data_IF_213839914394
#
_entry.id   IF_213839914394
#
_cell.length_a   1.000
_cell.length_b   1.000
_cell.length_c   1.000
_cell.angle_alpha   90.00
_cell.angle_beta   90.00
_cell.angle_gamma   90.00
#
_symmetry.space_group_name_H-M   'P 1'
#
loop_
_entity.id
_entity.type
_entity.pdbx_description
1 polymer ?
#
# COMPACT_ATOMS: atom_id res chain seq x y z
N UNK A 1 3.37 -3.38 6.83
CA UNK A 1 2.65 -1.81 6.53
C UNK A 1 0.81 -1.45 6.38
N UNK A 2 0.34 -0.67 6.88
CA UNK A 2 -0.94 -0.64 6.65
C UNK A 2 -0.94 0.57 5.92
N UNK A 3 -1.75 -0.04 4.51
CA UNK A 3 -2.07 0.95 3.49
C UNK A 3 -3.67 0.96 3.08
N UNK A 4 -4.87 1.11 2.22
CA UNK A 4 -5.81 1.13 1.56
C UNK A 4 -5.71 -0.66 1.51
N UNK A 5 -6.53 -1.34 1.86
CA UNK A 5 -7.04 -2.69 1.27
C UNK A 5 -7.82 -2.75 0.37
N UNK A 6 -8.32 -1.54 -0.32
CA UNK A 6 -8.94 -2.00 -1.66
C UNK A 6 -10.13 -2.48 -1.59
N UNK A 7 -10.96 -3.12 -0.55
CA UNK A 7 -11.77 -3.62 0.52
C UNK A 7 -13.32 -3.78 -1.03
N UNK A 8 -13.43 -5.42 -1.19
CA UNK A 8 -14.97 -5.23 -2.11
C UNK A 8 -15.90 -5.24 -1.79
N UNK A 9 -16.28 -5.59 -0.44
CA UNK A 9 -17.15 -4.91 0.45
C UNK A 9 -17.03 -3.55 1.11
N UNK A 10 -16.41 -2.71 0.82
CA UNK A 10 -16.43 -1.42 1.15
C UNK A 10 -17.15 -0.86 2.16
N UNK A 11 -16.74 -0.78 3.46
CA UNK A 11 -17.64 -0.33 4.59
C UNK A 11 -17.42 1.34 3.80
N UNK A 12 -16.17 2.08 3.66
CA UNK A 12 -16.19 3.30 3.37
C UNK A 12 -17.02 4.03 2.10
N UNK A 13 -17.34 2.94 0.77
CA UNK A 13 -18.01 3.72 -0.22
C UNK A 13 -19.95 4.07 0.07
N UNK A 14 -20.42 3.00 0.72
CA UNK A 14 -22.02 3.23 1.35
C UNK A 14 -22.26 4.55 2.38
N UNK A 15 -21.29 5.16 2.54
CA UNK A 15 -20.79 5.98 3.50
C UNK A 15 -21.12 7.76 2.78
N UNK A 16 -20.30 7.69 1.88
CA UNK A 16 -20.25 8.63 1.08
C UNK A 16 -21.48 9.04 0.60
N UNK A 17 -22.05 10.18 0.98
CA UNK A 17 -23.38 10.90 0.03
C UNK A 17 -23.28 11.65 -1.20
N UNK A 18 -22.05 11.56 -1.67
CA UNK A 18 -21.77 12.13 -2.80
C UNK A 18 -21.35 11.27 -4.24
N UNK A 19 -21.38 10.27 -3.43
CA UNK A 19 -20.29 9.07 -4.27
C UNK A 19 -18.98 9.68 -4.82
N UNK A 20 -17.81 9.99 -3.50
CA UNK A 20 -17.03 10.31 -4.33
C UNK A 20 -15.69 9.21 -4.34
N UNK A 21 -16.48 8.03 -3.59
CA UNK A 21 -15.53 6.31 -3.77
C UNK A 21 -16.58 5.84 -4.07
N UNK A 22 -15.82 5.09 -5.14
CA UNK A 22 -16.69 3.66 -5.95
C UNK A 22 -15.78 2.71 -6.21
N UNK A 23 -16.25 1.51 -6.66
CA UNK A 23 -15.35 0.40 -7.18
C UNK A 23 -15.36 0.58 -8.90
N UNK A 24 -13.98 0.65 -9.06
CA UNK A 24 -13.72 0.24 -10.12
C UNK A 24 -14.22 -1.15 -10.87
N UNK A 25 -14.29 -1.44 -12.12
CA UNK A 25 -14.76 -3.06 -12.77
C UNK A 25 -13.42 -3.75 -12.03
N UNK A 26 -12.17 -3.50 -11.81
CA UNK A 26 -10.56 -4.01 -11.45
C UNK A 26 -10.71 -4.40 -10.01
N UNK A 27 -11.88 -4.18 -9.25
CA UNK A 27 -11.34 -4.19 -7.53
C UNK A 27 -10.57 -3.06 -7.16
N UNK A 28 -10.24 -1.97 -7.53
CA UNK A 28 -10.08 -0.85 -7.27
C UNK A 28 -10.86 0.20 -6.25
N UNK A 29 -11.01 -0.07 -5.47
CA UNK A 29 -11.59 1.48 -4.58
C UNK A 29 -10.82 2.50 -5.01
N UNK A 30 -11.81 3.36 -5.95
CA UNK A 30 -10.84 4.78 -6.39
C UNK A 30 -11.89 6.07 -5.23
N UNK A 31 -10.71 7.15 -5.21
CA UNK A 31 -11.10 7.89 -4.46
C UNK A 31 -10.99 9.19 -5.29
N UNK A 32 -12.15 10.03 -5.81
CA UNK A 32 -12.60 10.51 -6.57
C UNK A 32 -12.61 12.55 -6.32
N UNK A 33 -11.03 12.96 -6.28
CA UNK A 33 -10.97 13.85 -5.11
C UNK A 33 -11.72 14.98 -5.61
N UNK A 34 -11.76 15.60 -6.70
CA UNK A 34 -13.32 16.97 -6.73
C UNK A 34 -14.42 16.57 -6.60
N UNK A 35 -15.23 15.10 -6.46
CA UNK A 35 -16.06 14.86 -5.71
C UNK A 35 -16.40 14.88 -4.11
N UNK A 36 -15.21 15.16 -3.62
CA UNK A 36 -15.64 14.84 -2.21
C UNK A 36 -15.58 16.15 -1.53
N UNK A 37 -16.99 15.97 -0.71
CA UNK A 37 -17.38 17.56 0.16
C UNK A 37 -16.83 17.57 1.36
N UNK A 38 -15.87 16.23 2.13
CA UNK A 38 -15.21 16.68 3.57
C UNK A 38 -16.24 16.54 4.63
N UNK A 39 -17.34 15.72 4.34
CA UNK A 39 -17.80 15.24 5.10
C UNK A 39 -16.90 14.07 6.27
N UNK A 40 -16.06 13.45 6.01
CA UNK A 40 -15.02 12.59 6.72
C UNK A 40 -15.76 11.27 7.04
N UNK A 41 -16.82 11.07 6.98
CA UNK A 41 -17.89 10.08 7.39
C UNK A 41 -16.92 8.41 7.07
N UNK A 42 -16.55 8.53 5.19
CA UNK A 42 -15.63 7.41 4.87
C UNK A 42 -14.72 6.76 5.86
N UNK A 43 -13.67 7.65 6.48
CA UNK A 43 -12.98 7.71 7.47
C UNK A 43 -13.46 6.99 8.59
N UNK A 44 -14.37 7.52 9.32
CA UNK A 44 -15.13 6.27 10.20
C UNK A 44 -15.30 5.56 10.33
N UNK A 45 -15.92 4.94 9.13
CA UNK A 45 -16.68 3.59 8.76
C UNK A 45 -15.13 2.46 7.77
N UNK A 46 -14.03 3.33 7.78
CA UNK A 46 -13.04 2.15 7.29
C UNK A 46 -12.60 1.90 8.74
N UNK A 47 -12.30 0.69 9.00
CA UNK A 47 -11.57 -0.31 9.96
C UNK A 47 -10.60 0.03 10.02
N UNK A 48 -9.60 0.02 8.75
CA UNK A 48 -8.23 0.38 9.06
C UNK A 48 -7.82 1.77 8.96
N UNK A 49 -8.52 2.43 9.22
CA UNK A 49 -8.36 4.47 9.39
C UNK A 49 -7.47 4.61 8.56
N UNK A 50 -7.23 4.30 7.35
CA UNK A 50 -6.35 4.88 6.21
C UNK A 50 -6.21 5.81 5.51
N UNK A 51 -7.47 6.30 5.36
CA UNK A 51 -8.21 7.68 4.92
C UNK A 51 -7.46 8.66 5.17
N UNK A 52 -7.04 9.60 4.77
CA UNK A 52 -6.28 10.96 5.06
C UNK A 52 -7.31 11.81 4.61
N UNK A 53 -7.18 13.36 6.00
CA UNK A 53 -8.33 14.14 5.82
C UNK A 53 -6.92 15.24 5.23
N UNK A 54 -7.16 16.10 4.25
CA UNK A 54 -6.52 17.47 4.27
C UNK A 54 -7.01 18.68 5.21
N UNK A 55 -6.91 19.01 6.45
CA UNK A 55 -7.22 19.46 7.10
C UNK A 55 -6.91 21.35 6.61
N UNK A 56 -6.15 21.92 6.17
CA UNK A 56 -5.50 23.03 5.74
C UNK A 56 -5.49 22.75 4.18
N UNK A 57 -4.66 23.94 3.98
CA UNK A 57 -4.44 24.02 1.71
C UNK A 57 -3.06 23.91 2.32
N UNK A 58 -2.74 22.62 2.02
CA UNK A 58 -0.93 21.90 2.61
C UNK A 58 -0.11 22.74 0.58
N UNK A 59 -1.06 22.60 0.04
CA UNK A 59 -0.75 22.73 -1.71
C UNK A 59 -1.06 24.10 -2.15
N UNK A 60 -2.02 25.23 -1.61
CA UNK A 60 -2.04 26.29 -2.78
C UNK A 60 -2.86 25.86 -3.75
N UNK A 61 -3.41 24.65 -3.92
CA UNK A 61 -4.46 24.07 -5.02
C UNK A 61 -5.84 24.39 -4.91
N UNK A 62 -6.29 25.58 -3.65
CA UNK A 62 -7.35 26.04 -4.40
C UNK A 62 -7.99 27.17 -4.45
N UNK A 63 -8.96 27.56 -4.79
CA UNK A 63 -9.53 28.61 -5.85
C UNK A 63 -9.62 30.02 -4.87
N UNK A 64 -9.44 29.77 -3.78
CA UNK A 64 -9.54 31.25 -2.87
C UNK A 64 -8.20 31.38 -2.23
N UNK A 65 -8.16 32.72 -2.85
CA UNK A 65 -6.69 33.58 -1.84
C UNK A 65 -6.69 33.77 -1.24
N UNK A 66 -5.81 33.53 -0.19
CA UNK A 66 -5.20 33.88 1.53
C UNK A 66 -5.60 32.70 1.66
N UNK A 67 -6.32 31.14 1.60
CA UNK A 67 -6.24 29.83 2.29
C UNK A 67 -5.52 29.52 2.66
N UNK A 68 -3.97 30.07 2.78
CA UNK A 68 -2.65 28.81 3.35
C UNK A 68 -3.04 29.51 4.97
N UNK A 69 -3.58 31.04 5.27
CA UNK A 69 -2.78 31.61 6.40
C UNK A 69 -3.60 30.87 7.53
N UNK A 70 -3.63 30.09 8.34
CA UNK A 70 -4.61 29.68 9.30
C UNK A 70 -4.19 30.21 10.51
N UNK A 71 -4.57 31.05 11.51
CA UNK A 71 -3.87 31.41 12.82
C UNK A 71 -5.03 30.29 14.01
N UNK A 72 -4.06 29.30 14.03
CA UNK A 72 -4.87 28.21 14.87
C UNK A 72 -4.58 26.76 14.57
N UNK A 73 -5.30 26.00 14.72
CA UNK A 73 -5.56 24.56 14.01
C UNK A 73 -5.25 24.31 12.67
N UNK A 74 -4.03 23.91 12.05
CA UNK A 74 -4.07 23.77 10.75
C UNK A 74 -3.06 25.05 10.44
N UNK A 75 -2.59 25.75 11.27
CA UNK A 75 -1.38 27.08 11.04
C UNK A 75 0.15 25.99 10.14
N UNK A 76 -0.02 26.49 8.90
CA UNK A 76 0.97 26.16 7.88
C UNK A 76 2.21 26.44 8.33
N UNK A 77 3.96 25.45 8.48
CA UNK A 77 4.75 26.08 8.96
C UNK A 77 5.55 26.58 7.58
N UNK A 78 6.64 27.27 7.69
CA UNK A 78 7.86 27.58 6.66
C UNK A 78 8.13 26.47 6.29
N UNK A 79 8.15 25.13 6.44
CA UNK A 79 8.56 24.05 5.59
C UNK A 79 7.07 23.48 4.62
N UNK A 80 5.85 23.82 4.68
CA UNK A 80 4.72 24.23 3.55
C UNK A 80 4.98 24.66 3.02
N UNK A 81 5.54 26.26 3.03
CA UNK A 81 5.28 27.22 2.16
C UNK A 81 6.59 26.75 1.11
N UNK A 82 7.48 26.59 1.83
CA UNK A 82 8.58 25.86 0.97
C UNK A 82 8.95 25.17 0.04
N UNK A 83 7.30 24.21 0.23
CA UNK A 83 7.22 23.21 -1.01
C UNK A 83 6.14 24.01 -1.98
N UNK A 84 5.66 25.30 -1.92
CA UNK A 84 4.49 25.62 -2.86
C UNK A 84 5.72 26.37 -3.63
N UNK A 85 6.74 26.59 -3.46
CA UNK A 85 7.67 28.09 -4.32
C UNK A 85 8.04 27.29 -5.50
N UNK A 86 7.91 28.04 -6.43
CA UNK A 86 7.90 27.70 -7.79
C UNK A 86 8.53 27.00 -8.32
N UNK A 87 9.96 26.62 -7.59
CA UNK A 87 11.19 25.65 -7.84
C UNK A 87 10.64 24.53 -7.28
N UNK A 88 10.44 24.20 -6.09
CA UNK A 88 9.70 22.83 -5.63
C UNK A 88 8.78 22.28 -6.30
N UNK A 89 7.46 23.21 -6.60
CA UNK A 89 6.74 22.77 -7.35
C UNK A 89 6.72 21.81 -8.85
N UNK A 90 8.20 21.76 -8.82
CA UNK A 90 9.02 20.93 -10.50
C UNK A 90 9.00 19.31 -9.38
N UNK A 91 8.87 18.94 -8.06
CA UNK A 91 8.95 18.05 -7.85
C UNK A 91 7.72 17.23 -7.60
N UNK A 92 6.66 17.85 -8.19
CA UNK A 92 5.57 16.94 -7.89
C UNK A 92 4.93 16.23 -9.08
N UNK A 93 4.34 15.13 -9.21
CA UNK A 93 4.31 14.19 -10.22
C UNK A 93 2.77 15.04 -10.86
N UNK A 94 3.21 15.31 -12.32
CA UNK A 94 2.21 15.84 -13.02
C UNK A 94 0.88 14.75 -13.46
N UNK A 95 1.09 13.81 -13.26
CA UNK A 95 -0.53 12.68 -13.52
C UNK A 95 -1.14 12.24 -12.03
N UNK A 96 -0.59 13.07 -10.65
CA UNK A 96 -1.49 13.06 -9.58
C UNK A 96 -1.47 14.22 -9.30
N UNK A 97 -3.26 14.04 -9.19
CA UNK A 97 -3.83 15.74 -8.25
C UNK A 97 -3.56 16.33 -7.31
N UNK A 98 -2.65 17.08 -7.19
CA UNK A 98 -2.68 17.89 -6.05
C UNK A 98 -3.52 18.38 -5.67
N UNK A 99 -3.94 18.26 -4.26
CA UNK A 99 -5.36 18.35 -3.41
C UNK A 99 -5.91 19.65 -2.42
N UNK A 100 -6.93 20.19 -2.74
CA UNK A 100 -7.06 21.11 -2.06
C UNK A 100 -7.67 20.88 -0.55
N UNK A 101 -7.89 21.71 0.05
CA UNK A 101 -8.31 21.47 1.75
C UNK A 101 -9.86 21.09 1.63
N UNK A 102 -9.97 20.19 3.13
CA UNK A 102 -11.42 19.53 2.94
C UNK A 102 -11.33 18.17 2.08
N UNK A 103 -10.68 17.74 1.75
CA UNK A 103 -10.66 16.53 0.56
C UNK A 103 -9.76 15.14 1.13
N UNK A 104 -10.38 14.17 1.36
CA UNK A 104 -10.43 12.82 1.50
C UNK A 104 -9.01 11.92 0.93
N UNK A 105 -8.16 11.54 0.98
CA UNK A 105 -7.17 10.78 0.17
C UNK A 105 -7.15 9.38 1.00
N UNK A 106 -6.16 8.33 0.29
CA UNK A 106 -5.77 7.23 0.80
C UNK A 106 -4.90 6.76 -0.71
N UNK A 107 -4.40 5.66 -0.58
CA UNK A 107 -3.63 4.64 -1.31
C UNK A 107 -4.28 4.32 -2.53
N UNK A 108 -4.34 4.83 -3.66
CA UNK A 108 -5.35 4.32 -4.99
C UNK A 108 -4.61 3.12 -5.66
N UNK A 109 -3.75 2.41 -5.23
CA UNK A 109 -2.67 1.46 -5.69
C UNK A 109 -1.64 1.84 -6.82
N UNK A 110 -1.46 3.35 -7.16
CA UNK A 110 -0.68 4.36 -7.78
C UNK A 110 -1.45 4.40 -8.89
N UNK A 111 -2.93 4.53 -8.99
CA UNK A 111 -3.66 4.74 -10.30
C UNK A 111 -3.15 5.02 -11.97
N UNK A 112 -2.33 6.53 -11.58
CA UNK A 112 -1.29 6.86 -12.47
C UNK A 112 -0.59 5.88 -13.18
N UNK A 113 0.13 5.27 -12.78
CA UNK A 113 1.08 4.39 -13.02
C UNK A 113 0.08 3.16 -13.86
N UNK A 114 -0.76 2.39 -12.94
CA UNK A 114 -1.76 1.27 -13.84
C UNK A 114 -2.46 1.61 -14.92
N UNK A 115 -2.74 3.38 -15.27
CA UNK A 115 -3.22 3.92 -16.09
C UNK A 115 -2.36 4.35 -17.57
N UNK A 116 -1.20 4.81 -16.99
CA UNK A 116 -0.15 4.57 -18.09
C UNK A 116 0.47 3.11 -19.14
N UNK A 117 0.52 2.36 -17.72
CA UNK A 117 0.48 0.58 -18.12
C UNK A 117 -0.18 0.23 -19.23
N UNK A 118 -1.73 0.23 -18.55
CA UNK A 118 -2.62 -0.10 -19.99
C UNK A 118 -3.02 0.73 -20.83
N UNK A 119 -2.63 2.05 -21.04
CA UNK A 119 -2.64 2.94 -21.99
C UNK A 119 -1.73 2.50 -22.82
N UNK A 120 -0.38 2.32 -22.60
CA UNK A 120 0.70 1.17 -23.34
C UNK A 120 0.59 0.10 -23.34
N UNK A 121 0.24 -1.18 -23.03
CA UNK A 121 0.02 -2.10 -23.27
C UNK A 121 -1.37 -2.02 -24.70
N UNK A 122 -2.67 -1.35 -24.02
CA UNK A 122 -3.70 -0.99 -25.52
C UNK A 122 -3.51 -0.28 -26.65
N UNK A 123 -1.87 0.35 -26.78
CA UNK A 123 -1.33 1.33 -28.29
C UNK A 123 -0.64 -0.22 -28.78
N UNK A 124 -0.18 -0.96 -28.30
CA UNK A 124 0.25 -1.67 -28.51
C UNK A 124 -0.39 -3.27 -28.88
N UNK A 125 -1.57 -2.91 -28.65
CA UNK A 125 -3.15 -4.34 -28.95
C UNK A 125 -2.48 -5.56 -28.68
N UNK A 126 -1.62 -5.36 -27.05
CA UNK A 126 -1.68 -6.31 -26.29
C UNK A 126 -2.02 -6.63 -24.61
N UNK A 127 -1.99 -7.54 -24.12
CA UNK A 127 -2.48 -7.80 -22.84
C UNK A 127 -1.63 -6.50 -22.09
N UNK A 128 -2.14 -6.48 -20.75
CA UNK A 128 -1.10 -5.84 -19.55
C UNK A 128 -0.36 -7.03 -19.24
N UNK A 129 1.17 -6.64 -19.27
CA UNK A 129 2.18 -7.45 -18.56
C UNK A 129 2.57 -6.91 -17.37
N UNK A 130 3.21 -8.07 -16.36
CA UNK A 130 3.66 -7.71 -15.22
C UNK A 130 4.62 -6.75 -15.37
N UNK A 131 5.50 -6.36 -16.23
CA UNK A 131 6.57 -5.75 -16.26
C UNK A 131 5.93 -3.77 -16.34
N UNK A 132 5.12 -4.00 -16.91
CA UNK A 132 4.46 -2.84 -17.71
C UNK A 132 3.39 -1.67 -16.49
N UNK A 133 3.40 -2.14 -15.23
CA UNK A 133 2.88 -1.64 -14.30
C UNK A 133 3.56 -1.90 -12.79
N UNK A 134 3.80 -1.35 -12.15
CA UNK A 134 4.33 -1.62 -10.56
C UNK A 134 4.34 -0.03 -9.90
N UNK A 135 3.78 -0.86 -8.52
CA UNK A 135 3.62 0.37 -7.39
C UNK A 135 4.35 0.86 -6.78
N UNK A 136 4.65 2.30 -6.11
CA UNK A 136 5.41 3.14 -6.15
C UNK A 136 6.36 2.27 -4.54
N UNK A 137 5.27 1.91 -4.12
CA UNK A 137 5.56 1.49 -2.61
C UNK A 137 6.26 -0.29 -3.00
N UNK A 138 6.31 -0.90 -3.92
CA UNK A 138 6.99 -2.08 -4.04
C UNK A 138 7.65 -1.69 -4.61
N UNK A 139 8.08 -0.47 -5.35
CA UNK A 139 9.59 -0.39 -6.34
C UNK A 139 10.59 0.25 -5.55
N UNK A 140 9.86 0.96 -4.50
CA UNK A 140 10.78 1.48 -3.46
C UNK A 140 11.63 1.06 -2.47
N UNK A 141 10.67 -0.24 -2.32
CA UNK A 141 10.67 -1.32 -1.22
C UNK A 141 12.32 -2.46 -1.25
N UNK A 142 13.59 -1.96 -1.06
CA UNK A 142 14.70 -2.89 -1.26
C UNK A 142 14.61 -4.55 -0.65
N UNK A 143 13.82 -4.43 0.19
CA UNK A 143 13.76 -6.19 1.04
C UNK A 143 12.36 -6.62 -0.01
N UNK A 144 12.10 -6.52 -1.24
CA UNK A 144 11.12 -6.88 -1.37
C UNK A 144 9.32 -7.31 -1.37
N UNK A 145 8.83 -6.38 -0.40
CA UNK A 145 8.04 -6.83 1.05
C UNK A 145 6.96 -6.85 0.25
N UNK A 146 6.39 -6.02 -0.85
CA UNK A 146 5.44 -5.47 -1.68
C UNK A 146 5.46 -5.99 -2.76
N UNK A 147 4.56 -7.25 -2.64
CA UNK A 147 4.25 -7.92 -4.32
C UNK A 147 2.51 -7.37 -4.67
N UNK A 148 2.89 -6.73 -6.28
CA UNK A 148 1.73 -5.87 -6.72
C UNK A 148 1.75 -6.45 -8.05
N UNK A 149 0.24 -6.91 -8.39
CA UNK A 149 -0.10 -7.59 -9.91
C UNK A 149 -1.38 -8.12 -10.27
N UNK A 150 -1.49 -8.86 -11.38
CA UNK A 150 -3.21 -8.97 -11.79
C UNK A 150 -3.63 -10.29 -10.76
N UNK A 151 -3.97 -10.11 -10.15
CA UNK A 151 -4.71 -11.96 -9.44
C UNK A 151 -5.23 -12.87 -10.63
N UNK A 152 -5.87 -12.51 -11.42
CA UNK A 152 -6.66 -13.02 -12.22
C UNK A 152 -5.64 -13.95 -13.41
N UNK A 153 -4.48 -13.35 -13.30
CA UNK A 153 -3.41 -14.31 -13.82
C UNK A 153 -2.70 -15.02 -13.23
N UNK A 154 -2.58 -16.24 -13.94
CA UNK A 154 -2.02 -17.13 -12.81
C UNK A 154 -0.69 -17.88 -12.95
N UNK A 155 -0.10 -16.79 -13.81
CA UNK A 155 1.11 -16.96 -13.54
C UNK A 155 1.78 -16.08 -13.50
N UNK A 156 1.40 -15.13 -12.37
CA UNK A 156 1.72 -13.38 -11.68
C UNK A 156 2.52 -13.92 -11.08
N UNK A 157 3.68 -13.47 -10.51
CA UNK A 157 4.09 -13.35 -9.39
C UNK A 157 2.85 -13.09 -7.82
N UNK A 158 2.12 -12.34 -8.02
CA UNK A 158 0.66 -12.31 -6.72
C UNK A 158 0.39 -13.33 -6.28
N UNK A 159 0.10 -14.34 -7.68
CA UNK A 159 -0.76 -15.76 -7.69
C UNK A 159 0.19 -16.77 -7.13
N UNK A 160 2.03 -16.55 -6.98
CA UNK A 160 2.80 -17.54 -7.01
C UNK A 160 2.81 -17.20 -5.75
N UNK A 161 2.50 -15.70 -5.22
CA UNK A 161 3.12 -16.04 -3.65
C UNK A 161 1.57 -16.15 -2.53
N UNK A 162 0.49 -16.27 -3.23
CA UNK A 162 -0.52 -16.61 -2.71
C UNK A 162 -0.93 -18.15 -2.67
N UNK A 163 -0.42 -19.08 -3.60
CA UNK A 163 -0.26 -20.17 -3.68
C UNK A 163 0.16 -21.38 -2.76
N UNK A 164 1.64 -20.36 -2.63
CA UNK A 164 2.73 -20.95 -1.91
C UNK A 164 2.74 -20.56 -0.60
N UNK A 165 2.28 -19.35 -0.38
CA UNK A 165 2.32 -19.09 0.91
C UNK A 165 0.71 -18.69 1.88
N UNK A 166 0.16 -20.17 1.57
CA UNK A 166 -0.95 -20.37 1.83
C UNK A 166 -1.45 -20.65 3.27
N UNK A 167 -0.39 -21.32 4.11
CA UNK A 167 -0.31 -21.30 5.24
C UNK A 167 0.41 -20.16 6.12
N UNK A 168 0.70 -19.37 5.93
CA UNK A 168 0.99 -17.80 6.13
C UNK A 168 0.49 -16.82 6.26
N UNK A 169 -0.69 -16.95 4.86
CA UNK A 169 -1.22 -15.84 4.43
C UNK A 169 -2.42 -15.76 5.34
N UNK A 170 -2.76 -14.33 5.92
CA UNK A 170 -4.00 -13.98 6.04
C UNK A 170 -4.71 -12.41 6.18
N UNK A 171 -6.09 -12.28 5.88
CA UNK A 171 -6.15 -11.17 5.71
C UNK A 171 -6.32 -10.20 7.40
N UNK A 172 -6.44 -9.19 6.81
CA UNK A 172 -6.38 -8.22 8.31
C UNK A 172 -8.09 -7.76 8.62
N UNK A 173 -8.68 -8.05 9.62
CA UNK A 173 -9.96 -7.82 9.65
C UNK A 173 -11.23 -8.57 9.46
N UNK A 174 -10.80 -10.32 9.04
CA UNK A 174 -11.70 -10.83 8.64
C UNK A 174 -12.98 -10.71 8.94
N UNK A 175 -12.90 -10.82 10.56
CA UNK A 175 -14.00 -10.82 11.03
C UNK A 175 -15.28 -10.03 10.47
N UNK A 176 -14.76 -8.84 10.24
CA UNK A 176 -15.47 -7.94 9.44
C UNK A 176 -16.34 -7.69 8.20
N UNK A 177 -15.60 -9.07 7.51
CA UNK A 177 -16.11 -9.26 6.23
C UNK A 177 -16.18 -8.27 5.01
N UNK A 178 -15.54 -7.73 5.01
CA UNK A 178 -14.74 -6.10 4.16
C UNK A 178 -14.01 -7.13 3.14
N UNK A 179 -13.53 -8.13 2.83
CA UNK A 179 -13.19 -8.61 1.95
C UNK A 179 -11.89 -7.84 1.04
N UNK A 180 -10.51 -7.56 1.83
CA UNK A 180 -9.47 -6.68 1.29
C UNK A 180 -9.16 -7.58 0.38
N UNK A 181 -8.73 -6.94 -0.58
CA UNK A 181 -7.62 -7.97 -1.66
C UNK A 181 -6.26 -7.40 -1.70
N UNK A 182 -5.99 -7.03 -0.28
CA UNK A 182 -4.29 -6.56 0.41
C UNK A 182 -3.95 -8.14 1.49
N UNK A 183 -3.68 -9.34 1.02
CA UNK A 183 -3.32 -10.17 1.89
C UNK A 183 -2.00 -9.72 2.69
N UNK A 184 -1.45 -10.33 3.69
CA UNK A 184 -0.56 -9.98 4.20
C UNK A 184 0.37 -11.54 4.82
N UNK A 185 1.61 -11.85 4.78
CA UNK A 185 2.03 -12.99 4.99
C UNK A 185 2.37 -12.94 6.87
N UNK A 186 2.24 -13.74 7.35
CA UNK A 186 2.40 -13.83 8.73
C UNK A 186 4.04 -13.60 9.02
N UNK A 187 4.85 -13.19 10.25
CA UNK A 187 5.99 -13.03 10.19
C UNK A 187 6.50 -14.37 11.56
N UNK A 188 7.70 -15.55 10.36
CA UNK A 188 8.01 -16.26 11.05
C UNK A 188 9.31 -15.75 11.91
N UNK A 189 9.68 -15.55 13.00
CA UNK A 189 10.72 -15.48 13.62
C UNK A 189 11.81 -16.68 14.08
N UNK A 190 12.53 -17.36 13.09
CA UNK A 190 13.72 -18.22 14.09
C UNK A 190 14.08 -18.23 15.16
N UNK A 191 13.22 -18.97 16.22
CA UNK A 191 13.88 -18.79 17.61
C UNK A 191 14.97 -19.77 17.51
N UNK A 192 16.07 -19.72 18.44
CA UNK A 192 17.20 -20.69 18.20
C UNK A 192 16.63 -21.76 18.93
N UNK A 193 15.73 -21.44 20.10
CA UNK A 193 15.16 -22.96 20.44
C UNK A 193 14.14 -23.59 20.37
N UNK A 194 13.88 -23.14 18.62
CA UNK A 194 13.52 -24.29 17.92
C UNK A 194 13.74 -25.30 17.23
N UNK A 195 15.27 -25.24 17.15
CA UNK A 195 16.24 -26.20 16.29
C UNK A 195 16.78 -27.19 17.20
N UNK A 196 16.25 -27.30 18.27
CA UNK A 196 17.24 -28.12 18.93
C UNK A 196 16.18 -29.75 19.62
N UNK A 197 14.86 -29.89 18.43
CA UNK A 197 13.85 -30.96 18.59
C UNK A 197 14.14 -32.16 17.32
N UNK A 198 14.94 -31.79 16.60
CA UNK A 198 15.33 -33.14 16.29
C UNK A 198 16.86 -33.30 16.71
N UNK A 199 16.71 -34.57 17.38
CA UNK A 199 18.24 -35.47 17.35
C UNK A 199 17.94 -35.97 16.61
N UNK A 200 19.40 -36.12 16.04
CA UNK A 200 19.78 -37.29 14.94
C UNK A 200 19.87 -38.53 15.85
N UNK A 201 19.14 -39.79 15.66
CA UNK A 201 19.64 -40.92 15.90
C UNK A 201 20.81 -41.41 14.94
N UNK A 202 22.08 -41.84 15.80
CA UNK A 202 22.95 -42.54 15.39
C UNK A 202 24.15 -41.93 14.60
N UNK A 203 25.11 -42.12 15.51
CA UNK A 203 26.47 -42.28 15.14
C UNK A 203 27.05 -43.02 16.21
N UNK A 204 27.76 -43.60 17.19
CA UNK A 204 28.35 -43.69 17.96
C UNK A 204 30.12 -43.43 17.12
N UNK A 205 30.98 -42.35 16.88
CA UNK A 205 32.16 -42.40 16.40
C UNK A 205 33.34 -42.39 17.79
N UNK A 206 33.51 -43.30 17.99
CA UNK A 206 34.93 -44.00 18.66
C UNK A 206 35.96 -42.98 18.59
N UNK A 207 36.32 -41.91 19.28
CA UNK A 207 37.94 -40.90 18.88
C UNK A 207 38.97 -42.53 19.12
N UNK A 208 39.57 -41.99 18.33
CA UNK A 208 40.88 -42.92 18.62
C UNK A 208 41.51 -42.48 19.70
N UNK A 209 42.70 -43.26 20.73
CA UNK A 209 43.16 -42.95 21.97
C UNK A 209 44.38 -42.01 21.28
N UNK A 210 44.87 -41.00 22.15
CA UNK A 210 45.41 -39.76 22.24
C UNK A 210 46.75 -40.71 22.76
N UNK A 211 47.82 -40.88 21.64
CA UNK A 211 49.62 -40.69 22.01
C UNK A 211 50.03 -39.60 22.93
N UNK A 212 50.25 -39.85 24.27
CA UNK A 212 51.22 -39.07 24.68
C UNK A 212 52.57 -38.59 24.48
N UNK A 213 53.00 -37.73 24.55
CA UNK A 213 54.77 -37.60 24.23
C UNK A 213 55.39 -36.23 24.39
N UNK A 214 54.93 -35.90 25.25
CA UNK A 214 56.38 -35.35 25.82
C UNK A 214 56.85 -33.68 25.03
N UNK A 215 56.50 -32.40 25.68
CA UNK A 215 57.62 -31.54 26.36
C UNK A 215 57.00 -30.78 27.08
#
# INVERSE_FOLDING_TARGET
>A
PMLCQHCDNAPCENVCPVAATSHSSEGINQMIYNRCIGTRYCANNCPYKVRRFNWADYTGADSFKDNQLHEGVGALNDAVFMMNDDLTRMVLNPDVTVRSRGVMEKCTFCIQRQQEGKLKAKKENRKLAESDSSVACAQACPANAITFGNVNNTESAINKVRSEGKNRLFYVLEQLHTMPNVSYLAKVRNSPTAGDAHEPEGELHEAPPAHGGQH
#
